data_IF_783689407750
#
_entry.id   IF_783689407750
#
_cell.length_a   1.000
_cell.length_b   1.000
_cell.length_c   1.000
_cell.angle_alpha   90.00
_cell.angle_beta   90.00
_cell.angle_gamma   90.00
#
_symmetry.space_group_name_H-M   'P 1'
#
loop_
_entity.id
_entity.type
_entity.pdbx_description
1 polymer ?
#
# COMPACT_ATOMS: atom_id res chain seq x y z
N UNK A 1 -8.99 1.60 14.19
CA UNK A 1 -7.98 2.21 15.18
C UNK A 1 -8.35 1.88 16.64
N UNK A 2 -7.51 1.11 17.30
CA UNK A 2 -7.77 0.92 18.65
C UNK A 2 -7.92 2.45 19.36
N UNK A 3 -8.61 2.82 19.89
CA UNK A 3 -9.14 4.02 20.63
C UNK A 3 -7.64 4.16 21.56
N UNK A 4 -7.67 3.09 22.34
CA UNK A 4 -6.73 3.86 23.58
C UNK A 4 -5.22 3.98 23.42
N UNK A 5 -4.63 3.82 22.61
CA UNK A 5 -3.22 3.67 22.46
C UNK A 5 -2.60 5.13 21.70
N UNK A 6 -2.54 5.86 22.41
CA UNK A 6 -1.56 6.89 21.62
C UNK A 6 0.08 6.93 21.97
N UNK A 7 0.56 6.43 20.80
CA UNK A 7 1.47 6.66 20.27
C UNK A 7 2.10 6.73 18.90
N UNK A 8 2.96 8.24 19.14
CA UNK A 8 3.39 8.89 17.90
C UNK A 8 4.15 8.08 17.11
N UNK A 9 3.76 8.23 15.84
CA UNK A 9 4.32 7.24 14.56
C UNK A 9 4.00 5.81 14.65
N UNK A 10 3.15 4.94 15.84
CA UNK A 10 3.41 4.20 15.71
C UNK A 10 2.96 3.24 14.81
N UNK A 11 1.52 3.80 13.95
CA UNK A 11 1.39 3.00 12.37
C UNK A 11 2.41 2.98 11.41
N UNK A 12 3.31 4.27 11.55
CA UNK A 12 4.60 4.37 10.50
C UNK A 12 5.33 3.32 11.16
N UNK A 13 6.06 3.17 11.90
CA UNK A 13 6.85 2.50 12.90
C UNK A 13 6.68 0.73 12.65
N UNK A 14 5.44 0.56 12.81
CA UNK A 14 4.70 -0.84 12.48
C UNK A 14 4.72 -1.15 11.07
N UNK A 15 5.14 -0.43 9.83
CA UNK A 15 4.41 -0.61 8.27
C UNK A 15 5.98 -0.74 8.37
N UNK A 16 6.97 0.51 9.13
CA UNK A 16 8.23 0.00 8.62
C UNK A 16 8.92 -1.27 9.27
N UNK A 17 8.66 -1.67 10.08
CA UNK A 17 8.92 -3.17 10.35
C UNK A 17 8.56 -4.38 9.74
N UNK A 18 7.14 -4.10 9.52
CA UNK A 18 6.28 -5.24 8.78
C UNK A 18 7.20 -5.27 7.08
N UNK A 19 7.52 -4.40 6.29
CA UNK A 19 8.31 -3.79 5.41
C UNK A 19 9.69 -4.46 5.40
N UNK A 20 10.30 -4.75 6.07
CA UNK A 20 11.62 -5.42 5.99
C UNK A 20 11.92 -6.69 6.42
N UNK A 21 10.64 -6.78 7.14
CA UNK A 21 10.53 -8.58 7.02
C UNK A 21 9.73 -9.30 6.12
N UNK A 22 9.17 -8.77 5.31
CA UNK A 22 7.99 -9.03 4.56
C UNK A 22 8.61 -10.14 3.26
N UNK A 23 9.18 -9.44 2.51
CA UNK A 23 10.12 -10.68 1.77
C UNK A 23 10.52 -11.65 1.78
N UNK A 24 11.10 -12.04 3.00
CA UNK A 24 11.88 -13.10 3.78
C UNK A 24 10.71 -13.78 4.38
N UNK A 25 9.48 -13.36 4.87
CA UNK A 25 8.31 -14.41 5.72
C UNK A 25 7.64 -14.62 4.28
N UNK A 26 7.24 -14.00 3.55
CA UNK A 26 6.50 -14.68 2.07
C UNK A 26 7.53 -15.78 1.32
N UNK A 27 8.74 -15.36 1.13
CA UNK A 27 9.69 -16.28 0.51
C UNK A 27 9.69 -17.87 1.31
N UNK A 28 10.14 -17.81 2.97
CA UNK A 28 9.91 -18.94 3.80
C UNK A 28 8.25 -19.56 3.30
N UNK A 29 7.43 -18.84 3.40
CA UNK A 29 5.61 -19.66 3.47
C UNK A 29 5.54 -19.98 2.05
N UNK A 30 5.63 -18.86 1.02
CA UNK A 30 5.18 -19.62 -0.28
C UNK A 30 6.31 -19.46 -1.36
N UNK A 31 7.60 -19.90 -1.10
CA UNK A 31 8.60 -19.74 -2.09
C UNK A 31 8.62 -17.99 -3.09
N UNK A 32 8.01 -17.47 -3.01
CA UNK A 32 7.61 -16.29 -3.75
C UNK A 32 8.17 -15.35 -2.58
N UNK A 33 8.70 -14.45 -3.39
CA UNK A 33 9.71 -13.01 -3.02
C UNK A 33 8.95 -11.81 -3.57
N UNK A 34 7.83 -11.27 -2.62
CA UNK A 34 7.37 -9.86 -3.20
C UNK A 34 8.58 -8.44 -3.58
N UNK A 35 8.37 -7.77 -4.26
CA UNK A 35 9.26 -6.87 -4.73
C UNK A 35 8.79 -5.36 -4.74
N UNK A 36 7.74 -5.51 -4.29
CA UNK A 36 7.03 -4.21 -4.21
C UNK A 36 5.59 -4.35 -2.73
N UNK A 37 4.93 -3.44 -2.38
CA UNK A 37 4.24 -3.41 -0.91
C UNK A 37 3.11 -2.20 -2.25
N UNK A 38 1.69 -2.16 -1.75
CA UNK A 38 0.88 -1.74 -2.49
C UNK A 38 0.14 -1.58 -1.71
N UNK A 39 -0.50 -0.69 -1.40
CA UNK A 39 -2.14 0.01 -0.28
C UNK A 39 -2.69 0.83 -0.82
N UNK A 40 -4.09 0.90 -0.43
CA UNK A 40 -5.08 2.02 -1.32
C UNK A 40 -5.59 2.43 -0.14
N UNK A 41 -5.92 4.02 0.17
CA UNK A 41 -6.73 5.06 1.35
C UNK A 41 -8.05 5.76 0.60
N UNK A 42 -8.65 5.39 1.04
CA UNK A 42 -10.52 6.08 0.55
C UNK A 42 -9.68 7.80 0.98
N UNK A 43 -9.96 8.65 0.25
CA UNK A 43 -9.61 10.11 0.59
C UNK A 43 -10.63 10.72 1.73
N UNK A 44 -12.19 10.30 1.05
CA UNK A 44 -12.74 11.53 1.88
C UNK A 44 -12.90 10.79 3.23
N UNK A 45 -12.35 9.38 4.00
CA UNK A 45 -12.06 8.93 5.04
C UNK A 45 -10.85 8.97 5.71
N UNK A 46 -9.96 9.34 4.94
CA UNK A 46 -8.98 9.19 6.08
C UNK A 46 -7.71 9.80 4.88
N UNK A 47 -6.84 10.90 5.65
CA UNK A 47 -5.89 11.90 5.52
C UNK A 47 -4.67 10.92 4.37
N UNK A 48 -4.50 9.37 4.96
CA UNK A 48 -3.18 9.10 4.78
C UNK A 48 -2.11 9.15 5.41
N UNK A 49 -2.02 9.76 6.70
CA UNK A 49 -0.45 10.31 7.24
C UNK A 49 0.46 9.51 7.20
N UNK A 50 -0.62 8.09 7.92
CA UNK A 50 1.13 7.29 7.90
C UNK A 50 1.63 6.48 6.90
N UNK A 51 1.12 6.31 6.13
CA UNK A 51 1.68 6.12 4.61
C UNK A 51 2.28 7.23 4.03
N UNK A 52 1.92 8.29 4.21
CA UNK A 52 2.89 9.73 3.89
C UNK A 52 4.23 9.62 4.59
N UNK A 53 3.88 9.53 6.09
CA UNK A 53 5.19 9.36 7.03
C UNK A 53 6.27 8.13 6.73
N UNK A 54 5.57 7.03 6.07
CA UNK A 54 6.21 5.95 6.01
C UNK A 54 7.17 5.60 4.42
N UNK A 55 7.35 6.75 3.77
CA UNK A 55 8.15 6.72 2.66
C UNK A 55 7.55 6.41 1.47
N UNK A 56 6.57 5.93 1.66
CA UNK A 56 5.81 5.38 0.82
C UNK A 56 5.88 6.37 -0.55
N UNK A 57 5.66 6.00 -2.06
CA UNK A 57 5.68 6.44 -3.42
C UNK A 57 3.95 6.73 -3.46
N UNK A 58 3.30 8.15 -3.52
CA UNK A 58 2.25 7.81 -4.34
C UNK A 58 2.46 7.69 -5.72
N UNK A 59 1.44 7.03 -6.07
CA UNK A 59 1.30 6.41 -7.30
C UNK A 59 0.26 7.19 -8.39
N UNK A 60 -0.96 7.47 -7.45
CA UNK A 60 -2.33 8.60 -7.97
C UNK A 60 -3.41 7.90 -7.61
N UNK A 61 -4.96 8.75 -8.02
CA UNK A 61 -5.96 8.26 -7.46
C UNK A 61 -6.59 7.00 -8.17
N UNK A 62 -7.10 6.51 -7.96
CA UNK A 62 -8.01 5.33 -8.30
C UNK A 62 -9.31 5.94 -9.28
N UNK A 63 -9.93 5.70 -9.68
CA UNK A 63 -10.85 6.66 -10.71
C UNK A 63 -12.69 5.89 -10.13
N UNK A 64 -12.28 5.86 -8.87
CA UNK A 64 -13.46 5.27 -8.48
C UNK A 64 -14.89 4.01 -8.85
N UNK A 65 -13.81 3.52 -9.98
CA UNK A 65 -13.98 2.36 -10.17
C UNK A 65 -14.51 1.07 -10.02
N UNK A 66 -15.48 0.21 -9.15
CA UNK A 66 -15.48 -1.17 -9.06
C UNK A 66 -14.89 -2.31 -10.56
N UNK A 67 -14.46 -3.16 -9.98
CA UNK A 67 -14.34 -4.35 -11.01
C UNK A 67 -15.28 -4.43 -12.22
N UNK A 68 -16.59 -4.34 -11.68
CA UNK A 68 -18.09 -5.14 -12.23
C UNK A 68 -18.61 -3.45 -12.79
N UNK A 69 -17.78 -2.26 -12.97
CA UNK A 69 -18.43 -1.04 -13.10
C UNK A 69 -18.72 -0.89 -14.59
N UNK A 70 -19.36 -1.91 -15.51
CA UNK A 70 -19.74 -1.84 -17.27
C UNK A 70 -20.01 -0.91 -17.62
N UNK A 71 -20.50 0.29 -16.91
CA UNK A 71 -21.36 1.29 -17.34
C UNK A 71 -20.46 2.72 -16.61
N UNK A 72 -19.30 2.41 -16.42
CA UNK A 72 -18.32 3.45 -16.30
C UNK A 72 -19.48 4.70 -15.36
N UNK A 73 -19.89 4.30 -14.68
CA UNK A 73 -20.78 5.37 -13.21
C UNK A 73 -19.76 5.44 -12.18
N UNK A 74 -18.44 4.76 -12.13
CA UNK A 74 -17.75 5.61 -10.93
C UNK A 74 -18.09 5.96 -9.57
N UNK A 75 -18.62 4.96 -9.26
CA UNK A 75 -20.05 5.09 -7.91
C UNK A 75 -18.97 4.67 -6.86
N UNK A 76 -18.00 3.90 -7.42
CA UNK A 76 -16.96 3.54 -5.84
C UNK A 76 -16.16 4.83 -5.15
N UNK A 77 -15.63 5.17 -3.30
CA UNK A 77 -15.00 5.92 -3.51
C UNK A 77 -13.47 6.26 -4.41
N UNK A 78 -12.99 6.92 -4.22
CA UNK A 78 -11.94 7.22 -5.03
C UNK A 78 -10.81 6.91 -3.53
N UNK A 79 -9.93 6.34 -4.39
CA UNK A 79 -9.07 6.04 -3.12
C UNK A 79 -7.21 6.45 -3.60
N UNK A 80 -6.74 7.22 -2.74
CA UNK A 80 -4.95 7.60 -3.21
C UNK A 80 -4.31 5.64 -3.06
N UNK A 81 -3.49 5.43 -4.31
CA UNK A 81 -2.86 4.40 -4.26
C UNK A 81 -0.98 4.85 -3.95
N UNK A 82 -1.01 3.96 -2.59
CA UNK A 82 0.85 4.49 -2.33
C UNK A 82 1.23 3.00 -2.23
N UNK A 83 2.81 2.91 -2.87
CA UNK A 83 3.40 2.19 -3.23
C UNK A 83 5.11 2.20 -2.36
N UNK A 84 5.40 0.81 -1.95
CA UNK A 84 6.60 1.05 -0.83
C UNK A 84 7.64 -0.43 -1.64
N UNK A 85 8.60 -0.05 -2.57
CA UNK A 85 9.85 -0.83 -2.89
C UNK A 85 10.10 -1.43 -1.98
N UNK A 86 10.34 -3.10 -2.17
CA UNK A 86 10.53 -3.66 -1.01
C UNK A 86 12.30 -3.91 -1.66
N UNK A 87 12.93 -3.77 -2.72
CA UNK A 87 13.95 -4.05 -3.68
C UNK A 87 13.72 -2.63 -4.09
N UNK A 88 14.97 -1.71 -4.26
CA UNK A 88 15.47 -0.75 -5.61
C UNK A 88 15.03 -1.09 -7.22
N UNK A 89 15.36 -2.17 -7.23
CA UNK A 89 14.84 -2.58 -8.91
C UNK A 89 13.39 -2.68 -9.15
N UNK A 90 12.43 -2.66 -8.10
CA UNK A 90 11.14 -3.74 -8.34
C UNK A 90 10.57 -3.80 -10.03
N UNK A 91 10.35 -2.02 -10.31
CA UNK A 91 10.15 -2.00 -11.74
C UNK A 91 10.28 -2.78 -12.93
N UNK A 92 12.01 -2.93 -12.91
CA UNK A 92 12.52 -4.20 -14.00
C UNK A 92 12.17 -5.25 -13.38
N UNK A 93 11.78 -5.59 -12.04
CA UNK A 93 11.41 -6.94 -11.73
C UNK A 93 10.16 -7.43 -12.22
N UNK A 94 9.32 -6.31 -11.94
CA UNK A 94 7.51 -5.88 -12.01
C UNK A 94 7.06 -6.27 -14.00
N UNK A 95 8.68 -5.21 -14.30
CA UNK A 95 8.07 -5.37 -15.95
C UNK A 95 8.64 -6.46 -17.33
N UNK A 96 9.67 -6.95 -16.57
CA UNK A 96 10.30 -8.53 -17.23
C UNK A 96 9.53 -9.89 -17.34
N UNK A 97 8.35 -9.80 -16.30
CA UNK A 97 7.36 -11.28 -16.39
C UNK A 97 6.77 -11.59 -17.72
#
# INVERSE_FOLDING_TARGET
MLAWIRCRNLASRVLALVARRLADDWHARYAYRPVLLETFVEKPRFAGTCYKAANRQYLGDTKGRGKLDRLHRHAEPVKSVWVYPLVGAFRRQLCNG
#
